data_IF_710386301851
#
_entry.id   IF_710386301851
#
_cell.length_a   1.000
_cell.length_b   1.000
_cell.length_c   1.000
_cell.angle_alpha   90.00
_cell.angle_beta   90.00
_cell.angle_gamma   90.00
#
_symmetry.space_group_name_H-M   'P 1'
#
loop_
_entity.id
_entity.type
_entity.pdbx_description
1 polymer ?
#
# COMPACT_ATOMS: atom_id res chain seq x y z
N UNK A 1 -14.77 2.87 20.05
CA UNK A 1 -14.48 3.82 18.77
C UNK A 1 -15.69 4.63 18.40
N UNK A 2 -15.90 5.56 18.92
CA UNK A 2 -17.48 6.61 18.36
C UNK A 2 -16.46 7.40 17.00
N UNK A 3 -16.01 7.30 15.82
CA UNK A 3 -15.35 7.99 14.86
C UNK A 3 -15.27 7.72 13.57
N UNK A 4 -16.01 6.80 12.91
CA UNK A 4 -15.84 6.27 11.67
C UNK A 4 -17.04 7.02 10.19
N UNK A 5 -16.97 7.78 10.71
CA UNK A 5 -17.82 8.78 9.72
C UNK A 5 -18.01 10.50 10.75
N UNK A 6 -17.07 10.98 10.74
CA UNK A 6 -16.80 12.78 10.90
C UNK A 6 -16.78 13.17 9.64
N UNK A 7 -18.32 13.25 9.24
CA UNK A 7 -18.24 14.29 7.70
C UNK A 7 -17.21 15.63 7.81
N UNK A 8 -16.08 15.60 7.20
CA UNK A 8 -15.30 16.58 6.63
C UNK A 8 -15.72 17.55 6.76
N UNK A 9 -15.29 18.25 8.06
CA UNK A 9 -15.74 19.69 8.02
C UNK A 9 -15.44 20.78 7.17
N UNK A 10 -14.51 20.48 6.02
CA UNK A 10 -14.74 21.35 5.13
C UNK A 10 -15.63 21.34 3.55
N UNK A 11 -16.03 22.54 3.49
CA UNK A 11 -17.20 22.67 2.30
C UNK A 11 -16.82 22.43 1.42
N UNK A 12 -15.92 22.37 0.80
CA UNK A 12 -14.67 21.49 -0.52
C UNK A 12 -13.81 20.61 -0.19
N UNK A 13 -13.40 19.53 0.55
CA UNK A 13 -12.54 18.99 0.68
C UNK A 13 -11.53 18.86 -0.50
N UNK A 14 -10.15 18.77 -0.37
CA UNK A 14 -9.31 18.36 -1.39
C UNK A 14 -9.02 16.90 -1.11
N UNK A 15 -8.13 16.58 -2.16
CA UNK A 15 -7.53 15.12 -1.90
C UNK A 15 -6.48 15.05 -0.52
N UNK A 16 -5.74 16.13 -0.37
CA UNK A 16 -4.72 17.07 0.92
C UNK A 16 -5.27 17.07 2.33
N UNK A 17 -7.05 17.02 2.16
CA UNK A 17 -7.71 17.71 3.58
C UNK A 17 -7.71 16.43 3.97
N UNK A 18 -8.15 15.10 2.77
CA UNK A 18 -9.07 13.50 3.18
C UNK A 18 -7.30 13.02 3.89
N UNK A 19 -6.26 13.20 2.85
CA UNK A 19 -4.82 12.45 3.51
C UNK A 19 -4.83 12.87 5.10
N UNK A 20 -4.77 14.41 5.40
CA UNK A 20 -4.16 14.40 6.99
C UNK A 20 -5.29 14.42 7.41
N UNK A 21 -6.66 14.42 7.21
CA UNK A 21 -7.94 14.10 8.34
C UNK A 21 -7.55 12.69 8.93
N UNK A 22 -7.06 11.69 7.66
CA UNK A 22 -7.09 10.17 7.96
C UNK A 22 -5.44 9.87 8.35
N UNK A 23 -4.72 10.85 9.09
CA UNK A 23 -3.00 10.50 8.81
C UNK A 23 -2.53 9.64 7.95
N UNK A 24 -2.87 10.34 6.66
CA UNK A 24 -1.66 9.61 5.67
C UNK A 24 -1.03 9.83 4.78
N UNK A 25 -0.82 11.22 5.25
CA UNK A 25 -0.47 12.42 4.29
C UNK A 25 1.31 11.98 4.13
N UNK A 26 1.64 10.96 5.01
CA UNK A 26 2.90 10.86 5.12
C UNK A 26 3.12 9.72 3.80
N UNK A 27 1.72 9.12 3.06
CA UNK A 27 2.11 8.20 2.09
C UNK A 27 2.01 8.92 0.95
N UNK A 28 1.63 10.27 0.76
CA UNK A 28 2.03 10.82 -0.56
C UNK A 28 2.88 10.69 -1.30
N UNK A 29 4.19 10.45 -0.74
CA UNK A 29 5.31 10.40 -1.93
C UNK A 29 4.89 8.53 -2.46
N UNK A 30 4.79 7.63 -1.65
CA UNK A 30 4.88 6.45 -2.25
C UNK A 30 3.28 6.42 -3.26
N UNK A 31 2.09 7.19 -3.37
CA UNK A 31 1.06 7.32 -4.42
C UNK A 31 1.17 7.71 -5.53
N UNK A 32 2.25 9.28 -5.58
CA UNK A 32 2.87 9.74 -6.63
C UNK A 32 3.67 8.73 -7.33
N UNK A 33 4.72 7.80 -6.98
CA UNK A 33 5.60 7.21 -7.64
C UNK A 33 4.75 6.10 -7.93
N UNK A 34 4.00 5.67 -7.44
CA UNK A 34 3.00 4.29 -7.66
C UNK A 34 2.27 5.19 -9.05
N UNK A 35 1.65 6.47 -9.17
CA UNK A 35 1.01 7.22 -9.98
C UNK A 35 1.93 7.91 -11.48
N UNK A 36 3.21 7.35 -11.13
CA UNK A 36 4.32 7.91 -12.47
C UNK A 36 4.06 6.89 -13.13
N UNK A 37 3.89 5.74 -13.07
CA UNK A 37 3.89 4.89 -14.01
C UNK A 37 2.34 4.27 -14.91
N UNK A 38 1.34 5.04 -14.28
CA UNK A 38 0.16 5.53 -15.07
C UNK A 38 0.13 6.41 -16.01
N UNK A 39 0.09 7.34 -14.91
CA UNK A 39 -0.20 8.75 -15.78
C UNK A 39 0.98 9.19 -16.73
N UNK A 40 1.03 9.98 -18.25
CA UNK A 40 1.88 10.26 -18.77
C UNK A 40 2.50 11.74 -18.24
N UNK A 41 4.07 11.62 -16.95
CA UNK A 41 4.70 12.34 -16.48
C UNK A 41 5.72 11.92 -17.02
N UNK A 42 6.97 12.78 -16.65
CA UNK A 42 7.96 12.71 -17.28
C UNK A 42 8.98 11.92 -16.42
N UNK A 43 8.52 11.75 -15.11
CA UNK A 43 9.15 10.62 -13.84
C UNK A 43 8.88 8.97 -14.55
N UNK A 44 7.65 9.14 -14.86
CA UNK A 44 6.81 7.63 -15.59
C UNK A 44 7.79 6.80 -16.84
N UNK A 45 8.82 8.27 -16.83
CA UNK A 45 10.28 7.33 -18.09
C UNK A 45 11.22 6.92 -17.13
N UNK A 46 11.50 7.48 -15.86
CA UNK A 46 12.81 7.44 -15.38
C UNK A 46 12.33 6.00 -14.29
N UNK A 47 11.20 6.05 -14.14
CA UNK A 47 10.76 5.18 -12.88
C UNK A 47 10.23 4.31 -13.73
N UNK A 48 10.19 2.76 -13.88
CA UNK A 48 9.61 2.01 -14.70
C UNK A 48 9.38 1.00 -14.06
N UNK A 49 7.68 0.20 -13.80
CA UNK A 49 7.79 -0.74 -13.23
C UNK A 49 7.68 -2.09 -13.90
N UNK A 50 8.19 -3.18 -13.40
CA UNK A 50 8.60 -4.81 -14.11
C UNK A 50 10.46 -4.32 -14.95
N UNK A 51 11.16 -3.29 -14.41
CA UNK A 51 12.69 -3.25 -14.83
C UNK A 51 13.67 -3.37 -13.86
N UNK A 52 14.38 -4.57 -14.15
CA UNK A 52 16.05 -5.44 -13.21
C UNK A 52 16.30 -4.27 -12.98
N UNK A 53 16.98 -3.79 -11.77
CA UNK A 53 17.62 -3.02 -11.05
C UNK A 53 18.97 -2.97 -11.49
N UNK A 54 19.64 -3.67 -11.94
CA UNK A 54 20.93 -4.10 -12.50
C UNK A 54 20.85 -4.31 -13.98
N UNK A 55 20.01 -4.78 -14.68
CA UNK A 55 19.85 -4.95 -15.98
C UNK A 55 18.83 -4.25 -16.68
N UNK A 56 19.17 -2.89 -16.62
CA UNK A 56 18.19 -1.82 -17.22
C UNK A 56 18.02 -2.10 -18.85
N UNK A 57 18.65 -3.04 -19.42
CA UNK A 57 18.97 -2.99 -21.07
C UNK A 57 18.20 -3.90 -21.08
N UNK A 58 17.55 -4.97 -20.44
CA UNK A 58 16.93 -6.43 -20.69
C UNK A 58 15.76 -5.94 -20.49
N UNK A 59 14.54 -6.20 -21.15
CA UNK A 59 13.50 -6.11 -21.00
C UNK A 59 12.47 -7.34 -20.26
N UNK A 60 12.03 -7.87 -19.37
CA UNK A 60 11.06 -8.70 -18.78
C UNK A 60 10.01 -9.33 -19.77
N UNK A 61 10.16 -10.83 -20.36
CA UNK A 61 9.29 -11.10 -21.20
C UNK A 61 8.38 -12.19 -20.30
N UNK A 62 6.61 -12.09 -20.33
CA UNK A 62 6.26 -13.08 -19.35
C UNK A 62 5.57 -12.14 -18.30
N UNK A 63 5.12 -12.96 -17.50
CA UNK A 63 5.01 -13.15 -15.87
C UNK A 63 6.05 -12.82 -14.94
N UNK A 64 6.01 -11.50 -14.61
CA UNK A 64 7.33 -11.19 -13.41
C UNK A 64 6.67 -10.81 -12.19
N UNK A 65 7.59 -11.19 -11.41
CA UNK A 65 7.26 -10.27 -9.85
C UNK A 65 7.82 -8.78 -9.53
N UNK A 66 8.88 -8.55 -10.52
CA UNK A 66 9.52 -7.19 -10.72
C UNK A 66 8.66 -6.15 -10.50
N UNK A 67 8.92 -5.38 -9.02
CA UNK A 67 8.17 -4.08 -9.12
C UNK A 67 6.75 -4.32 -8.03
N UNK A 68 6.43 -5.54 -7.87
CA UNK A 68 5.13 -6.32 -7.23
C UNK A 68 4.84 -5.64 -5.48
N UNK A 69 6.08 -5.55 -5.21
CA UNK A 69 6.63 -5.74 -3.31
C UNK A 69 6.09 -4.50 -2.87
N UNK A 70 5.99 -3.05 -3.73
CA UNK A 70 5.35 -1.65 -2.66
C UNK A 70 3.70 -2.33 -2.97
N UNK A 71 3.26 -2.45 -3.82
CA UNK A 71 1.69 -3.09 -4.55
C UNK A 71 1.27 -4.12 -3.42
N UNK A 72 1.97 -4.84 -2.96
CA UNK A 72 1.57 -6.10 -2.39
C UNK A 72 1.52 -5.71 -0.73
N UNK A 73 2.48 -4.96 -0.56
CA UNK A 73 2.57 -4.29 0.51
C UNK A 73 1.17 -3.56 1.13
N UNK A 74 1.05 -2.91 0.28
CA UNK A 74 -0.38 -2.04 0.43
C UNK A 74 -1.17 -2.34 0.24
N UNK A 75 -1.46 -3.28 -0.47
CA UNK A 75 -2.58 -4.38 -0.81
C UNK A 75 -3.26 -5.00 0.34
N UNK A 76 -2.17 -5.75 1.53
CA UNK A 76 -2.32 -6.17 2.70
C UNK A 76 -2.67 -5.51 3.66
N UNK A 77 -2.10 -4.02 3.95
CA UNK A 77 -2.40 -2.93 4.59
C UNK A 77 -3.49 -2.37 4.62
N UNK A 78 -4.39 -2.40 3.07
CA UNK A 78 -5.59 -1.51 3.15
C UNK A 78 -6.65 -2.63 3.34
N UNK A 79 -6.27 -4.04 2.96
CA UNK A 79 -7.24 -5.17 3.39
C UNK A 79 -7.63 -5.24 4.99
N UNK A 80 -6.26 -4.94 5.55
CA UNK A 80 -6.19 -5.38 7.19
C UNK A 80 -7.46 -4.25 7.85
N UNK A 81 -7.21 -3.19 7.32
CA UNK A 81 -7.36 -1.45 7.81
C UNK A 81 -9.44 -1.58 7.64
N UNK A 82 -9.40 -2.30 6.23
CA UNK A 82 -10.87 -2.39 5.68
C UNK A 82 -11.53 -3.48 6.61
N UNK A 83 -10.87 -4.29 7.01
CA UNK A 83 -11.47 -5.65 7.62
C UNK A 83 -11.69 -5.18 9.08
N UNK A 84 -10.60 -4.25 9.72
CA UNK A 84 -10.76 -3.72 11.23
C UNK A 84 -11.65 -2.75 11.28
N UNK A 85 -11.81 -2.12 10.72
CA UNK A 85 -13.02 -0.83 10.59
C UNK A 85 -14.24 -2.04 10.41
N UNK A 86 -14.41 -2.74 9.78
CA UNK A 86 -15.80 -3.25 9.87
C UNK A 86 -16.17 -4.19 10.65
N UNK A 87 -15.06 -4.97 11.64
CA UNK A 87 -15.27 -5.77 12.39
C UNK A 87 -15.25 -4.86 13.97
N UNK A 88 -14.87 -3.51 13.44
CA UNK A 88 -14.93 -2.31 14.51
C UNK A 88 -16.62 -2.29 15.17
N UNK A 89 -17.11 -2.54 14.46
CA UNK A 89 -18.64 -2.60 14.81
C UNK A 89 -18.99 -3.07 16.19
N UNK A 90 -18.99 -3.97 16.42
CA UNK A 90 -19.33 -4.52 17.83
C UNK A 90 -17.91 -5.32 18.41
N UNK A 91 -17.34 -5.28 19.60
CA UNK A 91 -16.11 -5.47 20.33
C UNK A 91 -16.12 -6.73 21.26
N UNK A 92 -15.61 -7.67 21.05
CA UNK A 92 -15.59 -9.03 21.85
C UNK A 92 -14.46 -9.25 21.81
N UNK A 93 -13.75 -10.27 23.09
CA UNK A 93 -12.42 -10.64 23.01
C UNK A 93 -11.89 -11.54 21.41
N UNK A 94 -13.29 -12.52 20.80
CA UNK A 94 -12.77 -12.94 19.83
C UNK A 94 -12.34 -12.11 18.51
N UNK A 95 -13.25 -11.02 18.40
CA UNK A 95 -12.89 -10.19 17.71
C UNK A 95 -11.71 -9.69 18.06
N UNK A 96 -11.01 -9.12 19.32
CA UNK A 96 -9.86 -8.73 19.40
C UNK A 96 -8.38 -9.77 19.33
N UNK A 97 -8.97 -10.79 19.58
CA UNK A 97 -8.37 -12.22 18.89
C UNK A 97 -7.87 -11.71 17.09
N UNK A 98 -8.96 -11.75 16.84
CA UNK A 98 -8.93 -11.95 15.26
C UNK A 98 -7.87 -10.45 14.73
N UNK A 99 -8.31 -9.80 15.17
CA UNK A 99 -7.46 -8.56 15.00
C UNK A 99 -5.72 -8.50 15.05
N UNK A 100 -5.43 -9.44 16.20
CA UNK A 100 -3.82 -10.05 16.48
C UNK A 100 -3.67 -10.81 15.63
N UNK A 101 -4.03 -11.66 15.34
CA UNK A 101 -4.16 -12.63 14.20
C UNK A 101 -3.86 -11.75 12.75
N UNK A 102 -4.86 -10.96 12.17
CA UNK A 102 -4.96 -10.10 10.96
C UNK A 102 -3.64 -9.28 11.03
N UNK A 103 -3.48 -8.16 11.96
CA UNK A 103 -1.79 -7.96 12.33
C UNK A 103 -0.63 -8.39 11.84
N UNK A 104 -0.92 -9.76 12.63
CA UNK A 104 0.24 -10.41 12.68
C UNK A 104 0.77 -10.93 10.99
N UNK A 105 -0.73 -11.88 10.29
CA UNK A 105 -0.41 -11.98 8.80
C UNK A 105 -0.02 -10.83 7.93
N UNK A 106 -0.33 -9.62 8.43
CA UNK A 106 -0.31 -8.76 7.32
C UNK A 106 1.11 -7.89 7.17
N UNK A 107 1.78 -8.14 8.74
CA UNK A 107 3.44 -8.47 8.83
C UNK A 107 4.16 -9.18 8.38
N UNK A 108 3.44 -10.27 8.28
CA UNK A 108 3.92 -11.48 7.41
C UNK A 108 4.11 -11.30 5.88
N UNK A 109 2.96 -11.23 5.59
CA UNK A 109 2.75 -10.52 4.14
C UNK A 109 3.93 -9.47 3.83
N UNK A 110 4.07 -8.71 4.75
CA UNK A 110 4.98 -7.52 4.11
C UNK A 110 6.77 -7.64 4.06
N UNK A 111 6.67 -8.72 5.13
CA UNK A 111 8.28 -8.75 5.00
C UNK A 111 8.45 -9.95 4.12
N UNK A 112 7.78 -11.11 3.57
CA UNK A 112 7.88 -11.99 2.47
C UNK A 112 7.74 -10.77 1.27
N UNK A 113 7.03 -9.77 1.13
CA UNK A 113 7.50 -8.88 -0.16
C UNK A 113 8.99 -8.75 0.13
N UNK A 114 8.96 -7.81 0.97
CA UNK A 114 10.75 -7.05 1.06
C UNK A 114 11.38 -8.39 0.64
N UNK A 115 11.60 -9.30 1.35
CA UNK A 115 12.75 -10.64 1.10
C UNK A 115 12.56 -10.57 -0.16
N UNK A 116 11.43 -11.36 -1.02
CA UNK A 116 11.33 -11.05 -2.54
C UNK A 116 11.83 -10.01 -3.21
N UNK A 117 11.42 -9.06 -2.97
CA UNK A 117 12.27 -7.88 -3.46
C UNK A 117 14.31 -7.57 -3.18
N UNK A 118 14.51 -7.90 -2.37
CA UNK A 118 15.89 -7.93 -1.93
C UNK A 118 16.49 -9.22 -2.88
N UNK A 119 15.81 -10.23 -2.67
CA UNK A 119 15.91 -11.37 -3.57
C UNK A 119 16.31 -10.90 -5.16
N UNK A 120 15.43 -10.63 -5.63
CA UNK A 120 15.01 -9.72 -6.72
C UNK A 120 16.30 -8.98 -7.67
N UNK A 121 16.47 -8.18 -6.45
CA UNK A 121 17.78 -6.79 -6.68
C UNK A 121 18.78 -7.33 -6.40
N UNK A 122 19.45 -8.75 -5.34
CA UNK A 122 20.60 -9.21 -5.68
C UNK A 122 20.60 -9.86 -6.86
N UNK A 123 19.76 -10.23 -8.32
CA UNK A 123 20.43 -10.29 -9.07
C UNK A 123 20.34 -9.25 -10.17
#
# INVERSE_FOLDING_TARGET
MVGLLRQLTYKRPTFSDIEKDINLDAWRPDYKLASHNVHANPMGISIKLGRLPKDSQSLLIGASMVGLDEAGQATAMTLLKIITTLMSRETNLDILVSWLVLMKLEKEITSEFIKIRDEIDAF
#
